data_IF_410245175760
#
_entry.id   IF_410245175760
#
_cell.length_a   1.000
_cell.length_b   1.000
_cell.length_c   1.000
_cell.angle_alpha   90.00
_cell.angle_beta   90.00
_cell.angle_gamma   90.00
#
_symmetry.space_group_name_H-M   'P 1'
#
loop_
_entity.id
_entity.type
_entity.pdbx_description
1 polymer ?
#
# COMPACT_ATOMS: atom_id res chain seq x y z
N UNK A 1 89.98 16.26 -27.87
CA UNK A 1 89.17 16.37 -28.95
C UNK A 1 88.04 15.68 -28.90
N UNK A 2 86.42 16.10 -29.05
CA UNK A 2 85.43 15.69 -29.82
C UNK A 2 84.96 14.48 -28.79
N UNK A 3 83.46 14.40 -28.14
CA UNK A 3 81.84 14.92 -28.79
C UNK A 3 81.72 14.92 -27.17
N UNK A 4 80.53 15.79 -26.52
CA UNK A 4 79.90 15.69 -26.14
C UNK A 4 78.40 16.16 -26.58
N UNK A 5 77.43 14.75 -26.82
CA UNK A 5 76.32 14.89 -27.32
C UNK A 5 75.03 15.05 -26.77
N UNK A 6 74.35 16.33 -26.93
CA UNK A 6 73.37 16.81 -26.81
C UNK A 6 72.07 16.16 -27.13
N UNK A 7 71.61 15.30 -25.83
CA UNK A 7 69.93 14.50 -26.69
C UNK A 7 69.22 15.22 -25.60
N UNK A 8 68.51 16.01 -26.88
CA UNK A 8 66.72 16.82 -26.80
C UNK A 8 66.04 16.03 -27.16
N UNK A 9 65.01 15.85 -25.98
CA UNK A 9 64.08 15.22 -25.43
C UNK A 9 62.94 16.04 -25.72
N UNK A 10 61.95 16.43 -26.68
CA UNK A 10 60.86 17.29 -27.03
C UNK A 10 59.98 16.18 -26.39
N UNK A 11 58.59 16.63 -25.13
CA UNK A 11 57.80 15.95 -24.60
C UNK A 11 56.53 17.02 -25.24
N UNK A 12 56.03 16.15 -26.60
CA UNK A 12 54.62 16.16 -26.87
C UNK A 12 53.66 16.12 -25.78
N UNK A 13 53.18 16.85 -24.88
CA UNK A 13 51.88 16.98 -24.06
C UNK A 13 50.71 16.47 -25.25
N UNK A 14 50.86 15.48 -25.60
CA UNK A 14 49.53 15.05 -26.31
C UNK A 14 48.22 14.85 -25.19
N UNK A 15 47.49 16.17 -24.71
CA UNK A 15 46.10 16.24 -23.94
C UNK A 15 45.19 15.35 -24.18
N UNK A 16 45.12 14.21 -23.76
CA UNK A 16 43.75 13.32 -24.04
C UNK A 16 42.60 14.10 -23.95
N UNK A 17 42.08 15.05 -24.48
CA UNK A 17 40.98 15.24 -24.59
C UNK A 17 39.63 14.17 -24.27
N UNK A 18 39.30 14.60 -23.22
CA UNK A 18 38.02 13.70 -22.24
C UNK A 18 37.38 13.76 -23.16
N UNK A 19 37.12 13.20 -24.32
CA UNK A 19 35.83 13.18 -24.82
C UNK A 19 34.54 12.72 -24.09
N UNK A 20 34.51 13.46 -23.44
CA UNK A 20 32.97 13.62 -22.52
C UNK A 20 32.19 13.26 -23.86
N UNK A 21 31.78 11.80 -24.38
CA UNK A 21 30.35 11.43 -24.86
C UNK A 21 29.31 12.66 -24.68
N UNK A 22 28.90 13.36 -25.38
CA UNK A 22 27.88 14.25 -25.41
C UNK A 22 26.70 12.90 -24.94
N UNK A 23 26.41 12.75 -24.35
CA UNK A 23 25.31 11.82 -23.74
C UNK A 23 24.31 12.35 -24.62
N UNK A 24 23.53 11.74 -25.23
CA UNK A 24 22.09 11.92 -25.99
C UNK A 24 21.50 12.07 -24.60
N UNK A 25 20.99 13.28 -24.55
CA UNK A 25 20.31 13.21 -23.02
C UNK A 25 18.16 13.20 -23.66
N UNK A 26 17.78 12.92 -22.86
CA UNK A 26 16.43 12.92 -22.90
C UNK A 26 15.93 10.89 -23.09
N UNK A 27 16.71 10.57 -22.87
CA UNK A 27 16.20 9.06 -22.92
C UNK A 27 15.31 8.33 -21.57
N UNK A 28 14.08 8.27 -21.88
CA UNK A 28 13.58 7.52 -20.87
C UNK A 28 13.22 5.57 -20.88
N UNK A 29 13.41 5.16 -20.27
CA UNK A 29 13.08 3.67 -19.63
C UNK A 29 12.44 3.31 -18.53
N UNK A 30 11.07 3.06 -19.25
CA UNK A 30 10.15 2.67 -18.37
C UNK A 30 9.90 1.03 -18.14
N UNK A 31 10.45 0.67 -16.94
CA UNK A 31 10.11 -0.48 -15.91
C UNK A 31 8.52 -0.68 -15.42
N UNK A 32 8.26 -1.34 -15.84
CA UNK A 32 6.51 -1.99 -15.34
C UNK A 32 6.51 -3.36 -15.12
N UNK A 33 5.19 -3.51 -14.10
CA UNK A 33 4.50 -4.60 -14.09
C UNK A 33 3.18 -4.56 -14.95
N UNK A 34 3.19 -5.35 -15.93
CA UNK A 34 1.70 -5.60 -17.02
C UNK A 34 0.18 -5.01 -16.79
N UNK A 35 -0.40 -4.99 -15.56
CA UNK A 35 -1.63 -4.73 -14.87
C UNK A 35 -1.21 -4.01 -13.75
N UNK A 36 -0.44 -3.21 -13.81
CA UNK A 36 0.25 -2.12 -12.14
C UNK A 36 -0.57 -0.69 -13.28
N UNK A 37 -1.43 -0.54 -11.93
CA UNK A 37 -1.98 0.93 -12.14
C UNK A 37 -0.72 2.06 -12.16
N UNK A 38 0.12 1.92 -11.71
CA UNK A 38 0.81 2.95 -11.42
C UNK A 38 1.83 2.83 -12.70
N UNK A 39 2.37 1.55 -13.01
CA UNK A 39 3.23 1.37 -14.18
C UNK A 39 2.48 2.01 -15.34
N UNK A 40 1.20 1.87 -15.47
CA UNK A 40 0.19 2.28 -16.54
C UNK A 40 0.14 3.74 -16.86
N UNK A 41 -0.04 4.69 -15.76
CA UNK A 41 0.15 6.16 -15.01
C UNK A 41 1.53 6.47 -15.18
N UNK A 42 2.74 5.83 -15.30
CA UNK A 42 4.16 6.02 -16.15
C UNK A 42 4.24 6.10 -17.44
N UNK A 43 3.24 5.26 -18.12
CA UNK A 43 3.43 5.00 -19.80
C UNK A 43 2.55 6.27 -20.22
N UNK A 44 1.32 6.69 -19.53
CA UNK A 44 0.90 7.66 -20.68
C UNK A 44 1.62 8.49 -20.44
N UNK A 45 1.76 9.44 -19.28
CA UNK A 45 3.10 10.47 -18.84
C UNK A 45 4.37 10.44 -19.64
N UNK A 46 5.04 9.30 -19.81
CA UNK A 46 6.33 9.36 -20.89
C UNK A 46 5.93 8.99 -22.30
N UNK A 47 4.74 8.68 -22.49
CA UNK A 47 4.64 8.64 -24.23
C UNK A 47 3.92 10.06 -24.59
N UNK A 48 3.14 10.77 -23.56
CA UNK A 48 2.46 12.09 -23.49
C UNK A 48 4.30 13.15 -23.90
N UNK A 49 4.88 12.86 -22.71
CA UNK A 49 5.98 14.01 -22.71
C UNK A 49 7.00 13.31 -24.26
N UNK A 50 7.13 12.70 -24.53
CA UNK A 50 7.74 11.89 -25.66
C UNK A 50 7.53 12.91 -26.64
N UNK A 51 6.22 12.32 -27.05
CA UNK A 51 5.00 13.17 -27.93
C UNK A 51 5.06 15.10 -28.16
N UNK A 52 5.25 15.43 -27.13
CA UNK A 52 5.48 16.68 -27.03
C UNK A 52 7.25 17.24 -27.20
N UNK A 53 7.95 16.28 -27.06
CA UNK A 53 9.42 16.78 -26.84
C UNK A 53 9.94 15.76 -28.31
N UNK A 54 10.17 15.77 -29.56
CA UNK A 54 10.63 15.15 -30.57
C UNK A 54 11.88 14.61 -30.49
N UNK A 55 12.48 15.23 -29.58
CA UNK A 55 14.00 14.26 -29.20
C UNK A 55 14.12 13.29 -28.52
N UNK A 56 13.44 13.33 -27.50
CA UNK A 56 12.88 12.35 -26.81
C UNK A 56 13.09 10.74 -26.97
N UNK A 57 13.28 9.99 -26.29
CA UNK A 57 13.02 8.62 -26.40
C UNK A 57 12.41 7.53 -25.16
N UNK A 58 11.50 6.85 -25.28
CA UNK A 58 10.90 6.01 -24.56
C UNK A 58 11.10 4.97 -24.86
N UNK A 59 11.53 3.96 -23.94
CA UNK A 59 11.57 2.38 -23.95
C UNK A 59 10.79 2.28 -23.30
N UNK A 60 10.16 0.82 -23.27
CA UNK A 60 9.43 -0.11 -21.73
C UNK A 60 9.83 -1.36 -22.01
N UNK A 61 9.99 -1.61 -20.54
CA UNK A 61 10.34 -3.27 -20.52
C UNK A 61 9.08 -3.96 -19.28
N UNK A 62 8.90 -4.96 -19.49
CA UNK A 62 7.98 -5.90 -18.46
C UNK A 62 8.91 -5.77 -17.26
N UNK A 63 7.91 -5.78 -16.10
CA UNK A 63 9.02 -6.31 -14.49
C UNK A 63 7.84 -7.86 -14.41
N UNK A 64 9.15 -8.27 -14.20
CA UNK A 64 8.77 -9.75 -13.24
C UNK A 64 9.72 -10.27 -12.19
N UNK A 65 9.00 -10.86 -11.17
CA UNK A 65 10.57 -11.61 -10.47
C UNK A 65 10.22 -12.59 -10.64
N UNK A 66 11.35 -13.19 -10.12
CA UNK A 66 12.10 -14.82 -9.94
C UNK A 66 11.96 -15.07 -8.31
N UNK A 67 11.37 -16.47 -8.78
CA UNK A 67 11.01 -17.47 -7.44
C UNK A 67 12.25 -18.21 -7.16
N UNK A 68 12.09 -18.79 -5.81
CA UNK A 68 13.55 -19.42 -5.42
C UNK A 68 13.91 -20.61 -6.39
N UNK A 69 13.14 -21.14 -7.13
CA UNK A 69 13.14 -22.57 -8.29
C UNK A 69 13.36 -21.60 -9.85
N UNK A 70 13.70 -20.55 -9.38
CA UNK A 70 13.79 -20.14 -10.92
C UNK A 70 13.09 -19.92 -12.13
N UNK A 71 11.83 -19.94 -11.98
CA UNK A 71 10.32 -19.67 -12.47
C UNK A 71 10.43 -17.97 -12.28
N UNK A 72 9.57 -17.99 -13.43
CA UNK A 72 8.68 -15.86 -13.28
C UNK A 72 7.63 -15.92 -12.75
N UNK A 73 7.34 -15.14 -11.45
CA UNK A 73 6.13 -15.23 -11.38
C UNK A 73 5.89 -13.55 -11.74
N UNK A 74 4.66 -13.14 -11.26
CA UNK A 74 4.09 -11.94 -11.37
C UNK A 74 3.18 -11.52 -9.92
N UNK A 75 2.93 -10.04 -9.60
CA UNK A 75 2.39 -9.89 -8.69
C UNK A 75 0.59 -10.10 -8.37
N UNK A 76 0.42 -10.34 -10.07
CA UNK A 76 -1.47 -10.58 -10.24
C UNK A 76 -1.64 -12.17 -11.45
N UNK A 77 -0.37 -12.97 -10.91
CA UNK A 77 -0.93 -14.45 -10.85
C UNK A 77 -0.61 -13.97 -12.69
N UNK A 78 -1.31 -15.49 -13.35
CA UNK A 78 -1.11 -16.09 -14.59
C UNK A 78 -1.17 -14.92 -15.91
N UNK A 79 -2.17 -14.41 -15.81
CA UNK A 79 -2.04 -13.26 -16.74
C UNK A 79 -1.44 -11.98 -17.04
N UNK A 80 -1.22 -11.76 -15.89
CA UNK A 80 -0.05 -10.05 -15.67
C UNK A 80 1.66 -11.29 -16.28
N UNK A 81 1.78 -12.25 -15.97
CA UNK A 81 2.92 -13.17 -16.21
C UNK A 81 2.67 -13.27 -17.98
N UNK A 82 1.43 -13.84 -18.69
CA UNK A 82 0.98 -14.00 -20.06
C UNK A 82 1.42 -12.62 -20.64
N UNK A 83 1.22 -11.67 -20.20
CA UNK A 83 1.15 -10.20 -20.63
C UNK A 83 2.76 -9.83 -20.75
N UNK A 84 3.41 -9.93 -19.76
CA UNK A 84 4.57 -9.72 -19.50
C UNK A 84 5.49 -10.48 -20.52
N UNK A 85 5.40 -11.95 -20.73
CA UNK A 85 5.87 -12.41 -22.17
C UNK A 85 5.81 -11.98 -22.97
N UNK A 86 4.56 -11.79 -23.39
CA UNK A 86 3.86 -10.57 -25.12
C UNK A 86 4.37 -9.50 -25.06
N UNK A 87 4.63 -8.64 -23.75
CA UNK A 87 5.42 -7.70 -23.80
C UNK A 87 6.93 -7.49 -24.13
N UNK A 88 7.59 -8.45 -23.80
CA UNK A 88 9.23 -9.20 -23.88
C UNK A 88 9.17 -9.64 -25.22
N UNK A 89 8.36 -10.22 -25.88
CA UNK A 89 8.57 -10.90 -27.15
C UNK A 89 8.48 -9.24 -27.96
N UNK A 90 7.74 -8.29 -27.94
CA UNK A 90 7.27 -7.25 -28.55
C UNK A 90 8.81 -6.36 -28.63
N UNK A 91 8.98 -6.35 -27.47
CA UNK A 91 10.60 -5.48 -27.16
C UNK A 91 11.88 -6.18 -28.35
N UNK A 92 11.63 -7.38 -28.41
CA UNK A 92 12.29 -7.95 -29.02
C UNK A 92 12.40 -8.30 -30.88
N UNK A 93 10.88 -8.62 -30.75
CA UNK A 93 10.59 -8.86 -32.43
C UNK A 93 10.15 -7.83 -33.14
N UNK A 94 9.38 -6.81 -32.49
CA UNK A 94 8.41 -5.73 -32.91
C UNK A 94 8.63 -4.32 -31.84
N UNK A 95 9.60 -3.63 -31.61
CA UNK A 95 9.88 -2.74 -30.74
C UNK A 95 9.85 -1.26 -31.36
N UNK A 96 9.41 -1.43 -32.39
CA UNK A 96 8.69 0.11 -32.88
C UNK A 96 6.84 -0.50 -33.29
N UNK A 97 6.72 -1.22 -32.69
CA UNK A 97 5.41 -1.78 -32.24
C UNK A 97 4.99 -1.20 -30.59
N UNK A 98 5.72 -1.63 -30.29
CA UNK A 98 5.39 -1.35 -28.38
C UNK A 98 4.56 -0.18 -28.21
N UNK A 99 4.83 1.15 -28.42
CA UNK A 99 4.22 2.41 -27.39
C UNK A 99 2.68 1.87 -28.45
N UNK A 100 2.35 1.79 -29.67
CA UNK A 100 1.11 1.53 -30.31
C UNK A 100 0.10 0.48 -29.59
N UNK A 101 0.88 -0.66 -29.63
CA UNK A 101 0.35 -1.94 -28.78
C UNK A 101 0.17 -1.58 -27.52
N UNK A 102 0.71 -0.69 -26.16
CA UNK A 102 0.28 -0.47 -24.99
C UNK A 102 -0.79 0.66 -25.20
N UNK A 103 -0.57 1.36 -25.84
CA UNK A 103 -1.41 2.67 -26.31
C UNK A 103 -3.25 1.91 -26.59
N UNK A 104 -3.51 1.04 -27.42
CA UNK A 104 -4.17 0.11 -28.10
C UNK A 104 -5.01 -0.32 -26.04
N UNK A 105 -3.59 -1.68 -25.79
CA UNK A 105 -3.80 -2.36 -25.23
C UNK A 105 -4.80 -1.97 -23.48
N UNK A 106 -4.38 -0.42 -23.45
CA UNK A 106 -4.96 0.03 -22.22
C UNK A 106 -6.26 0.43 -22.54
N UNK A 107 -7.03 0.39 -23.77
CA UNK A 107 -8.01 1.08 -24.47
C UNK A 107 -8.70 -0.64 -24.30
N UNK A 108 -8.67 -1.66 -24.60
CA UNK A 108 -9.04 -2.73 -24.30
C UNK A 108 -8.70 -3.57 -23.15
N UNK A 109 -9.19 -3.39 -22.06
CA UNK A 109 -9.10 -3.66 -20.31
C UNK A 109 -9.44 -5.22 -20.31
N UNK A 110 -9.91 -6.07 -21.18
CA UNK A 110 -10.09 -7.20 -21.32
C UNK A 110 -9.54 -8.45 -21.17
N UNK A 111 -9.76 -10.05 -21.01
CA UNK A 111 -8.51 -10.79 -20.84
C UNK A 111 -7.93 -10.90 -21.91
N UNK A 112 -8.96 -10.43 -23.14
CA UNK A 112 -8.53 -10.76 -24.76
C UNK A 112 -7.87 -9.99 -25.55
N UNK A 113 -8.44 -8.55 -24.30
CA UNK A 113 -8.21 -7.31 -25.52
C UNK A 113 -6.86 -6.88 -26.01
N UNK A 114 -5.53 -7.61 -25.42
CA UNK A 114 -4.42 -7.86 -26.00
C UNK A 114 -4.30 -8.41 -27.71
N UNK A 115 -5.81 -8.85 -28.31
CA UNK A 115 -5.78 -9.50 -29.45
C UNK A 115 -5.99 -7.66 -30.04
N UNK A 116 -6.66 -7.54 -29.91
CA UNK A 116 -7.05 -5.96 -30.50
C UNK A 116 -5.95 -5.03 -30.60
N UNK A 117 -5.54 -4.70 -29.48
CA UNK A 117 -4.05 -4.32 -29.31
C UNK A 117 -2.91 -4.44 -30.43
N UNK A 118 -3.00 -6.36 -30.34
CA UNK A 118 -1.58 -6.28 -31.48
C UNK A 118 -2.32 -5.76 -32.85
N UNK A 119 -3.31 -6.11 -33.42
CA UNK A 119 -4.23 -5.93 -34.69
C UNK A 119 -3.99 -4.06 -34.90
N UNK A 120 -4.06 -3.87 -33.62
CA UNK A 120 -4.17 -2.00 -33.80
C UNK A 120 -2.55 -1.36 -34.02
N UNK A 121 -1.90 -2.45 -33.44
CA UNK A 121 -0.10 -2.24 -33.59
C UNK A 121 0.31 -2.36 -34.67
N UNK A 122 -0.36 -3.20 -35.76
CA UNK A 122 0.05 -3.89 -36.60
C UNK A 122 1.00 -5.22 -36.47
N UNK A 123 0.63 -6.26 -35.79
CA UNK A 123 1.23 -7.16 -35.37
C UNK A 123 0.05 -8.66 -35.67
N UNK A 124 0.49 -9.31 -35.81
CA UNK A 124 -0.78 -10.49 -36.19
C UNK A 124 -0.99 -11.37 -34.61
N UNK A 125 -2.26 -11.21 -33.79
CA UNK A 125 -2.18 -11.77 -32.86
C UNK A 125 -1.77 -13.20 -32.19
N UNK A 126 -2.14 -14.32 -33.41
CA UNK A 126 -1.66 -15.45 -33.44
C UNK A 126 -0.36 -15.54 -33.73
N UNK A 127 0.62 -14.93 -34.60
CA UNK A 127 1.61 -15.24 -34.86
C UNK A 127 2.81 -14.29 -32.96
N UNK A 128 2.29 -13.42 -32.49
CA UNK A 128 2.45 -12.79 -31.10
C UNK A 128 2.06 -13.71 -30.21
N UNK A 129 0.74 -14.67 -29.92
CA UNK A 129 0.85 -15.56 -28.80
C UNK A 129 1.28 -16.64 -29.28
N UNK A 130 1.97 -17.66 -30.55
CA UNK A 130 2.74 -18.41 -31.11
C UNK A 130 4.44 -18.10 -30.18
N UNK A 131 4.77 -16.78 -30.48
CA UNK A 131 6.25 -16.50 -29.92
C UNK A 131 5.67 -16.16 -28.67
N UNK A 132 5.04 -15.36 -27.95
CA UNK A 132 4.95 -15.62 -26.20
C UNK A 132 4.93 -17.17 -26.03
N UNK A 133 4.11 -18.38 -26.42
CA UNK A 133 4.38 -19.64 -25.77
C UNK A 133 5.91 -20.26 -26.14
N UNK A 134 6.40 -20.05 -27.32
CA UNK A 134 7.54 -20.56 -27.72
C UNK A 134 8.97 -19.92 -27.39
N UNK A 135 8.82 -18.69 -26.85
CA UNK A 135 10.29 -18.00 -27.24
C UNK A 135 9.63 -17.03 -25.46
N UNK A 136 8.96 -16.43 -24.97
CA UNK A 136 8.60 -15.99 -23.94
C UNK A 136 9.52 -15.90 -22.51
N UNK A 137 9.62 -17.15 -22.12
CA UNK A 137 10.90 -17.52 -21.52
C UNK A 137 11.89 -17.09 -21.56
N UNK A 138 12.35 -17.20 -22.78
CA UNK A 138 13.75 -16.35 -23.01
C UNK A 138 13.81 -14.55 -22.64
N UNK A 139 12.55 -14.37 -23.68
CA UNK A 139 12.57 -12.65 -23.75
C UNK A 139 12.18 -12.45 -22.39
N UNK A 140 11.12 -13.33 -21.38
CA UNK A 140 11.36 -12.21 -19.99
C UNK A 140 12.85 -12.96 -19.06
N UNK A 141 13.53 -13.75 -19.15
CA UNK A 141 15.12 -13.66 -18.81
C UNK A 141 16.13 -12.62 -19.77
N UNK A 142 15.97 -12.00 -20.72
CA UNK A 142 16.64 -10.91 -21.05
C UNK A 142 15.98 -9.63 -20.59
N UNK A 143 14.77 -9.40 -20.23
CA UNK A 143 13.81 -8.30 -19.54
C UNK A 143 14.36 -8.21 -18.36
N UNK A 144 14.62 -9.45 -17.55
CA UNK A 144 14.68 -9.74 -16.43
C UNK A 144 16.75 -9.27 -15.70
N UNK A 145 17.15 -9.73 -16.87
CA UNK A 145 18.56 -9.19 -17.21
C UNK A 145 18.93 -7.62 -16.87
N UNK A 146 18.24 -7.09 -18.09
CA UNK A 146 18.13 -5.68 -17.97
C UNK A 146 17.46 -4.79 -16.59
N UNK A 147 16.33 -5.37 -16.11
CA UNK A 147 15.72 -4.64 -14.92
C UNK A 147 17.26 -5.11 -13.96
N UNK A 148 17.39 -5.85 -13.78
CA UNK A 148 18.32 -5.98 -12.55
C UNK A 148 19.94 -5.21 -12.98
N UNK A 149 20.16 -5.28 -14.18
CA UNK A 149 21.47 -4.33 -14.74
C UNK A 149 21.21 -2.89 -14.06
N UNK A 150 19.61 -2.83 -14.45
CA UNK A 150 19.60 -1.09 -14.03
C UNK A 150 19.16 -0.75 -12.52
N UNK A 151 19.48 -2.27 -11.99
CA UNK A 151 18.96 -1.61 -10.33
C UNK A 151 17.61 -1.61 -10.31
N UNK A 152 16.38 -2.31 -11.02
CA UNK A 152 15.37 -1.67 -10.72
C UNK A 152 14.69 -3.08 -10.31
N UNK A 153 13.91 -2.64 -9.11
CA UNK A 153 12.94 -4.55 -8.71
C UNK A 153 11.33 -3.60 -8.25
N UNK A 154 11.26 -2.54 -9.05
CA UNK A 154 9.62 -2.46 -8.42
C UNK A 154 9.60 -1.36 -10.03
N UNK A 155 8.46 -1.33 -10.08
CA UNK A 155 7.59 0.05 -11.18
C UNK A 155 8.68 1.10 -11.19
N UNK A 156 9.33 1.52 -12.19
CA UNK A 156 10.39 2.66 -12.29
C UNK A 156 10.46 3.33 -13.61
N UNK A 157 10.84 4.94 -13.95
CA UNK A 157 10.97 5.84 -15.13
C UNK A 157 12.33 5.92 -14.60
N UNK A 158 13.22 5.70 -15.65
CA UNK A 158 14.65 6.21 -15.35
C UNK A 158 14.51 7.00 -16.61
N UNK A 159 15.30 8.22 -16.32
CA UNK A 159 15.55 9.51 -17.05
C UNK A 159 17.41 9.44 -17.04
N UNK A 160 17.72 9.13 -18.62
CA UNK A 160 19.48 9.37 -18.61
C UNK A 160 20.22 8.18 -18.03
N UNK A 161 19.47 6.97 -17.48
CA UNK A 161 20.09 5.77 -16.78
C UNK A 161 19.79 5.73 -15.01
N UNK A 162 19.36 7.25 -14.85
CA UNK A 162 18.61 7.48 -13.45
C UNK A 162 17.22 7.26 -13.24
N UNK A 163 17.07 6.95 -12.07
CA UNK A 163 15.62 7.03 -11.56
C UNK A 163 14.96 8.28 -11.47
N UNK A 164 14.07 8.47 -11.86
CA UNK A 164 12.95 9.83 -12.05
C UNK A 164 12.35 9.57 -10.59
N UNK A 165 13.15 10.51 -9.99
CA UNK A 165 12.60 11.04 -8.26
C UNK A 165 11.80 12.55 -8.19
N UNK A 166 11.06 13.08 -9.39
CA UNK A 166 9.95 13.75 -9.38
C UNK A 166 8.35 13.50 -9.15
N UNK A 167 7.41 14.08 -9.38
CA UNK A 167 6.09 13.91 -9.32
C UNK A 167 5.33 12.99 -10.42
N UNK A 168 4.50 12.17 -10.25
CA UNK A 168 4.27 11.37 -11.02
C UNK A 168 3.04 12.35 -12.13
N UNK A 169 3.52 13.50 -12.68
CA UNK A 169 2.62 14.50 -13.14
C UNK A 169 3.48 15.03 -14.47
N UNK A 170 2.42 15.89 -15.74
CA UNK A 170 2.61 15.90 -16.72
C UNK A 170 3.97 16.88 -17.20
N UNK A 171 3.73 17.84 -16.11
CA UNK A 171 4.93 19.44 -16.63
C UNK A 171 6.32 18.81 -15.55
N UNK A 172 6.00 18.33 -14.47
CA UNK A 172 7.61 18.02 -13.85
C UNK A 172 8.15 16.92 -14.54
N UNK A 173 7.88 15.61 -15.10
CA UNK A 173 7.97 15.11 -16.18
C UNK A 173 8.80 15.73 -17.37
N UNK A 174 8.28 16.47 -18.35
CA UNK A 174 7.95 17.44 -19.38
C UNK A 174 9.21 17.81 -19.53
N UNK A 175 9.41 18.85 -17.95
CA UNK A 175 10.68 19.73 -17.66
C UNK A 175 11.30 19.27 -17.40
N UNK A 176 11.78 17.91 -16.86
CA UNK A 176 12.78 17.03 -16.48
C UNK A 176 13.51 16.74 -17.58
N UNK A 177 12.67 15.93 -18.95
CA UNK A 177 13.08 15.44 -20.03
C UNK A 177 13.84 16.45 -20.62
N UNK A 178 13.14 17.64 -20.92
CA UNK A 178 13.24 18.36 -21.90
C UNK A 178 14.43 18.86 -21.17
N UNK A 179 14.95 19.70 -20.16
CA UNK A 179 15.90 19.53 -19.56
C UNK A 179 17.47 19.03 -19.71
N UNK A 180 16.94 17.59 -19.56
CA UNK A 180 17.81 16.95 -19.72
C UNK A 180 18.17 16.41 -21.78
N UNK A 181 17.82 17.11 -23.04
CA UNK A 181 17.96 16.92 -23.94
C UNK A 181 19.11 18.23 -24.16
N UNK A 182 19.75 17.93 -24.74
CA UNK A 182 20.93 19.06 -25.86
C UNK A 182 20.27 20.22 -25.70
N UNK A 183 20.81 21.34 -25.41
CA UNK A 183 20.22 22.98 -25.66
C UNK A 183 19.41 22.82 -26.83
N UNK A 184 20.05 22.68 -28.50
CA UNK A 184 19.30 22.57 -29.45
C UNK A 184 18.33 22.37 -29.69
N UNK A 185 17.78 20.73 -29.02
CA UNK A 185 16.57 20.46 -29.18
C UNK A 185 15.59 20.68 -27.89
N UNK A 186 16.47 21.31 -26.99
CA UNK A 186 14.97 21.54 -25.82
C UNK A 186 13.98 22.63 -27.05
N UNK A 187 12.54 22.66 -26.21
CA UNK A 187 11.70 22.80 -26.65
C UNK A 187 11.43 24.10 -25.80
N UNK A 188 11.05 25.10 -26.10
CA UNK A 188 10.51 26.55 -25.48
C UNK A 188 9.42 26.36 -24.86
N UNK A 189 8.78 27.10 -23.72
CA UNK A 189 7.59 27.25 -23.41
C UNK A 189 6.94 28.20 -24.43
N UNK A 190 5.20 28.14 -24.60
CA UNK A 190 4.94 28.97 -25.93
C UNK A 190 5.36 30.48 -25.24
N UNK A 191 5.09 30.62 -26.46
CA UNK A 191 5.26 32.75 -26.39
C UNK A 191 4.39 33.13 -25.48
N UNK A 192 4.85 34.25 -24.84
CA UNK A 192 4.40 34.77 -23.61
C UNK A 192 3.56 34.15 -22.91
N UNK A 193 3.96 33.11 -22.62
CA UNK A 193 3.83 32.42 -21.16
C UNK A 193 5.12 32.63 -20.05
N UNK A 194 4.17 33.11 -18.83
CA UNK A 194 5.04 33.58 -17.61
C UNK A 194 4.72 31.85 -16.48
N UNK A 195 5.49 31.69 -16.26
CA UNK A 195 5.29 30.89 -15.03
C UNK A 195 5.09 31.40 -14.29
N UNK A 196 3.83 30.98 -13.40
CA UNK A 196 3.29 31.41 -11.99
C UNK A 196 4.43 30.93 -11.44
N UNK A 197 4.99 31.87 -10.40
CA UNK A 197 5.61 31.00 -8.99
C UNK A 197 4.69 30.04 -8.34
N UNK A 198 4.85 29.11 -8.15
CA UNK A 198 4.45 27.92 -7.17
C UNK A 198 4.94 28.01 -5.95
N UNK A 199 3.73 28.41 -4.89
CA UNK A 199 3.87 28.23 -3.50
C UNK A 199 4.82 27.29 -2.70
N UNK A 200 5.32 26.97 -2.59
CA UNK A 200 6.57 26.00 -1.85
C UNK A 200 4.99 25.09 -1.29
N UNK A 201 5.56 23.76 -1.32
CA UNK A 201 4.83 22.60 -0.45
C UNK A 201 5.31 23.14 0.76
N UNK A 202 4.17 22.62 1.77
CA UNK A 202 4.03 22.33 3.17
C UNK A 202 5.17 21.58 3.48
N UNK A 203 5.70 21.76 4.72
CA UNK A 203 6.45 21.17 5.62
C UNK A 203 5.84 19.25 5.44
N UNK A 204 6.32 18.40 5.83
CA UNK A 204 6.20 17.24 5.76
C UNK A 204 6.84 16.27 6.09
N UNK A 205 6.10 15.72 6.96
CA UNK A 205 6.90 14.32 8.31
C UNK A 205 6.16 13.33 8.22
N UNK A 206 6.94 11.78 8.11
CA UNK A 206 6.89 10.86 8.59
C UNK A 206 7.65 10.37 9.76
N UNK A 207 6.46 10.45 10.61
CA UNK A 207 7.15 9.63 12.06
C UNK A 207 6.82 8.41 11.91
N UNK A 208 8.07 7.55 12.37
CA UNK A 208 8.18 5.98 12.37
C UNK A 208 8.86 5.21 13.90
N UNK A 209 8.30 4.27 14.24
CA UNK A 209 9.44 3.89 15.46
C UNK A 209 10.41 3.06 14.61
N UNK A 210 11.30 2.25 15.80
CA UNK A 210 12.63 1.72 15.24
C UNK A 210 11.59 0.63 14.05
N UNK A 211 12.19 -0.11 13.26
CA UNK A 211 12.07 -1.05 12.80
C UNK A 211 10.83 -1.07 11.34
N UNK A 212 10.01 0.04 11.37
CA UNK A 212 8.96 -0.06 10.67
C UNK A 212 9.81 1.01 9.46
N UNK A 213 8.89 0.57 8.37
CA UNK A 213 9.33 1.42 6.88
C UNK A 213 8.77 2.11 6.38
N UNK A 214 8.60 3.63 5.88
CA UNK A 214 7.46 4.20 5.43
C UNK A 214 6.90 3.62 3.90
N UNK A 215 5.78 3.86 4.24
CA UNK A 215 4.49 3.85 2.57
C UNK A 215 5.45 4.44 1.86
N UNK A 216 5.71 4.54 0.68
CA UNK A 216 6.24 4.75 -0.51
C UNK A 216 4.97 5.42 -0.99
N UNK A 217 4.31 4.83 -1.46
CA UNK A 217 3.45 4.91 -2.08
C UNK A 217 2.47 5.96 -1.49
N UNK A 218 1.94 6.14 -0.65
CA UNK A 218 1.23 6.64 0.43
C UNK A 218 1.80 8.23 0.54
N UNK A 219 3.44 8.03 0.71
CA UNK A 219 4.35 9.60 0.74
C UNK A 219 3.96 10.08 -0.70
N UNK A 220 3.54 9.00 -1.74
CA UNK A 220 3.29 9.25 -3.11
C UNK A 220 1.90 10.07 -3.51
N UNK A 221 1.02 9.25 -2.62
CA UNK A 221 -0.51 10.26 -2.59
C UNK A 221 -0.54 12.05 -2.15
N UNK A 222 0.19 12.35 -1.10
CA UNK A 222 0.75 13.58 -0.72
C UNK A 222 1.41 14.57 -2.20
N UNK A 223 1.88 13.98 -2.74
CA UNK A 223 1.84 14.57 -4.12
C UNK A 223 1.27 15.25 -5.08
N UNK A 224 0.15 14.41 -4.86
CA UNK A 224 -1.17 15.22 -5.52
C UNK A 224 -2.11 16.28 -5.08
N UNK A 225 -1.85 16.42 -3.60
CA UNK A 225 -2.37 17.18 -3.22
C UNK A 225 -0.72 18.58 -3.29
N UNK A 226 -0.19 18.25 -2.86
CA UNK A 226 1.15 18.91 -2.55
C UNK A 226 2.44 18.75 -4.10
N UNK A 227 2.45 19.23 -4.94
CA UNK A 227 3.37 19.64 -6.21
C UNK A 227 4.91 19.41 -5.54
N UNK A 228 5.54 18.40 -5.69
CA UNK A 228 7.39 18.25 -5.03
C UNK A 228 7.44 18.53 -3.26
N UNK A 229 6.37 17.96 -2.84
CA UNK A 229 6.58 18.02 -1.57
C UNK A 229 7.78 16.89 -1.12
N UNK A 230 8.88 16.79 0.06
CA UNK A 230 9.11 15.39 0.58
C UNK A 230 9.23 15.53 1.93
N UNK A 231 9.07 14.19 2.22
CA UNK A 231 8.98 13.56 3.44
C UNK A 231 10.04 13.58 4.53
N UNK A 232 10.41 14.56 5.56
CA UNK A 232 11.51 14.33 6.59
C UNK A 232 11.00 13.66 7.11
N UNK A 233 12.02 11.96 7.48
CA UNK A 233 11.43 11.35 8.35
C UNK A 233 12.41 10.96 9.66
N UNK A 234 11.33 11.20 10.52
CA UNK A 234 11.60 11.46 12.16
C UNK A 234 11.42 9.93 12.90
N UNK A 235 12.40 9.68 13.50
CA UNK A 235 11.91 8.62 14.90
C UNK A 235 11.24 9.11 16.02
N UNK A 236 10.43 7.98 16.19
CA UNK A 236 9.17 8.19 17.55
C UNK A 236 10.31 8.51 18.65
N UNK A 237 11.18 7.87 19.09
CA UNK A 237 11.89 7.93 20.14
C UNK A 237 12.94 9.44 20.59
N UNK A 238 12.41 9.93 18.99
CA UNK A 238 13.49 11.19 18.44
C UNK A 238 13.12 12.67 19.69
N UNK A 239 13.98 13.39 20.57
CA UNK A 239 13.82 14.82 21.14
C UNK A 239 12.59 15.59 19.84
N UNK A 240 13.25 15.69 18.87
CA UNK A 240 12.86 16.32 17.46
C UNK A 240 11.90 16.21 17.53
N UNK A 241 10.57 14.76 16.96
CA UNK A 241 9.61 14.22 17.27
C UNK A 241 8.81 14.80 18.44
N UNK A 242 9.04 14.41 19.45
CA UNK A 242 8.57 14.67 20.99
C UNK A 242 8.10 16.56 21.13
N UNK A 243 9.21 17.39 20.49
CA UNK A 243 9.16 19.07 20.84
C UNK A 243 7.72 18.98 19.31
N UNK A 244 8.08 18.29 18.55
CA UNK A 244 6.65 18.45 17.21
C UNK A 244 5.43 18.16 17.23
N UNK A 245 5.78 16.87 17.62
CA UNK A 245 4.21 16.00 18.01
C UNK A 245 4.04 15.20 19.30
N UNK A 246 3.70 16.35 20.13
CA UNK A 246 4.06 15.96 21.97
C UNK A 246 2.55 14.46 21.88
N UNK A 247 1.61 15.33 20.97
CA UNK A 247 0.71 14.21 21.33
C UNK A 247 0.29 13.04 20.37
N UNK A 248 1.73 12.55 19.50
CA UNK A 248 1.05 11.53 18.95
C UNK A 248 1.31 10.13 19.35
N UNK A 249 0.31 9.69 19.57
CA UNK A 249 0.08 8.10 19.98
C UNK A 249 -0.06 7.31 19.19
N UNK A 250 0.45 7.01 17.72
CA UNK A 250 0.13 5.99 16.54
C UNK A 250 1.23 6.47 15.47
N UNK A 251 1.89 5.45 15.52
CA UNK A 251 2.86 5.41 14.05
C UNK A 251 2.82 4.38 13.42
N UNK A 252 2.74 3.84 11.63
CA UNK A 252 3.42 5.03 11.48
C UNK A 252 2.55 6.06 11.12
N UNK A 253 2.55 7.51 10.92
CA UNK A 253 1.88 9.08 10.93
C UNK A 253 3.11 9.76 10.06
N UNK A 254 1.82 10.67 9.14
CA UNK A 254 1.94 11.38 8.13
C UNK A 254 1.34 12.81 8.42
N UNK A 255 2.45 13.62 8.76
CA UNK A 255 2.25 14.91 8.82
C UNK A 255 2.37 16.29 8.54
N UNK A 256 1.18 16.70 7.72
CA UNK A 256 1.27 18.16 6.71
C UNK A 256 1.52 19.31 7.82
N UNK A 257 2.11 20.17 7.72
CA UNK A 257 1.87 21.58 8.03
C UNK A 257 0.46 22.12 7.84
N UNK A 258 -0.12 22.32 8.80
CA UNK A 258 -1.97 23.15 8.73
C UNK A 258 -1.76 24.76 8.13
N UNK A 259 -1.25 24.95 6.90
CA UNK A 259 -1.54 26.00 6.32
C UNK A 259 -2.38 26.24 5.48
N UNK A 260 -3.38 26.96 5.61
CA UNK A 260 -4.63 27.54 4.44
C UNK A 260 -4.74 26.94 3.67
N UNK A 261 -3.86 26.88 3.19
CA UNK A 261 -3.55 25.82 1.78
C UNK A 261 -3.67 24.70 1.78
N UNK A 262 -2.99 24.36 2.86
CA UNK A 262 -3.52 22.53 2.98
C UNK A 262 -4.59 22.04 3.50
N UNK A 263 -5.24 22.88 4.41
CA UNK A 263 -6.52 22.46 4.70
C UNK A 263 -7.56 23.12 3.62
N UNK A 264 -7.28 23.95 2.98
CA UNK A 264 -8.60 23.97 1.78
C UNK A 264 -7.93 22.64 0.85
N UNK A 265 -6.84 22.23 0.64
CA UNK A 265 -6.43 20.90 -0.42
C UNK A 265 -7.12 19.96 0.28
N UNK A 266 -7.05 19.62 1.21
CA UNK A 266 -7.24 18.49 2.31
C UNK A 266 -8.85 18.40 2.79
N UNK A 267 -9.32 19.46 2.54
CA UNK A 267 -10.82 19.83 3.06
C UNK A 267 -11.69 18.33 2.87
N UNK A 268 -11.91 17.54 1.71
CA UNK A 268 -12.52 16.37 1.66
C UNK A 268 -12.11 15.42 2.50
N UNK A 269 -10.69 15.24 2.40
CA UNK A 269 -10.42 14.28 3.97
C UNK A 269 -10.65 14.42 5.04
N UNK A 270 -10.50 15.38 5.01
CA UNK A 270 -10.61 16.32 6.52
C UNK A 270 -12.17 16.25 6.99
N UNK A 271 -13.00 16.63 5.93
CA UNK A 271 -14.49 16.41 6.63
C UNK A 271 -14.59 14.36 6.55
N UNK A 272 -14.11 13.57 5.56
CA UNK A 272 -14.19 12.00 6.05
C UNK A 272 -13.50 11.72 7.27
N UNK A 273 -12.85 12.52 8.14
CA UNK A 273 -11.95 12.30 9.33
C UNK A 273 -10.98 11.65 9.40
N UNK A 274 -10.48 11.48 8.11
CA UNK A 274 -9.03 10.62 7.79
C UNK A 274 -7.97 11.33 8.22
N UNK A 275 -8.01 13.00 8.44
CA UNK A 275 -7.28 13.66 8.90
C UNK A 275 -7.40 14.40 10.60
N UNK A 276 -6.68 14.18 11.67
CA UNK A 276 -6.75 14.55 12.77
C UNK A 276 -6.16 15.96 12.36
N UNK A 277 -7.12 17.08 12.63
CA UNK A 277 -6.40 18.22 13.03
C UNK A 277 -5.73 18.18 14.43
N UNK A 278 -4.52 18.81 14.30
CA UNK A 278 -3.84 18.75 15.64
C UNK A 278 -3.50 20.18 15.62
N UNK A 279 -4.28 21.21 15.31
CA UNK A 279 -3.94 22.61 14.99
C UNK A 279 -2.51 22.91 14.18
N UNK A 280 -1.05 23.23 14.56
CA UNK A 280 -0.66 23.49 13.14
C UNK A 280 0.13 22.47 12.48
N UNK A 281 -0.78 21.10 12.41
CA UNK A 281 -0.75 19.90 11.73
C UNK A 281 -1.74 19.28 11.00
N UNK A 282 -2.35 18.70 10.30
CA UNK A 282 -2.87 17.73 9.93
C UNK A 282 -2.21 16.38 9.57
N UNK A 283 -2.68 15.35 10.56
CA UNK A 283 -2.15 14.22 10.34
C UNK A 283 -2.68 13.34 10.45
N UNK A 284 -2.25 12.25 9.30
CA UNK A 284 -2.79 10.66 8.91
C UNK A 284 -2.02 9.65 9.92
N UNK A 285 -2.70 8.85 10.43
CA UNK A 285 -2.22 7.70 11.19
C UNK A 285 -2.83 6.26 10.24
N UNK A 286 -1.57 6.23 9.69
CA UNK A 286 -1.52 4.52 8.52
C UNK A 286 -2.31 3.19 9.39
N UNK A 287 -3.11 3.22 9.57
CA UNK A 287 -3.84 1.99 10.19
C UNK A 287 -4.11 0.55 9.45
N UNK A 288 -3.74 1.14 7.77
CA UNK A 288 -4.25 -0.24 6.98
C UNK A 288 -3.45 -1.24 7.37
N UNK A 289 -2.16 -1.52 7.70
CA UNK A 289 -1.85 -2.55 8.04
C UNK A 289 -0.86 -3.18 9.27
N UNK A 290 0.35 -2.45 9.23
CA UNK A 290 0.92 -2.16 10.72
C UNK A 290 1.13 -1.17 11.09
N UNK A 291 1.18 -1.15 13.01
CA UNK A 291 1.37 0.26 13.40
C UNK A 291 1.76 0.06 14.85
N UNK A 292 1.97 1.05 15.93
CA UNK A 292 2.53 0.81 16.84
C UNK A 292 1.97 2.12 17.49
N UNK A 293 0.79 1.43 18.72
CA UNK A 293 0.07 2.70 19.86
C UNK A 293 1.50 3.04 21.17
N UNK A 294 2.20 3.88 20.25
CA UNK A 294 3.82 4.05 21.26
C UNK A 294 3.54 4.90 22.46
N UNK A 295 2.51 5.13 22.22
CA UNK A 295 2.21 5.95 23.56
C UNK A 295 1.58 5.00 24.95
N UNK A 296 0.85 3.83 24.49
CA UNK A 296 0.24 2.84 25.56
C UNK A 296 1.44 2.33 26.04
N UNK A 297 0.81 2.04 27.88
CA UNK A 297 1.99 0.97 28.32
C UNK A 297 1.98 -0.76 27.62
N UNK A 298 2.89 -0.83 27.93
CA UNK A 298 2.85 -2.85 27.48
C UNK A 298 2.20 -2.96 28.14
N UNK A 299 1.35 -4.11 27.62
CA UNK A 299 0.91 -5.44 28.63
C UNK A 299 1.18 -6.34 27.79
N UNK A 300 2.69 -7.09 28.48
CA UNK A 300 2.69 -8.55 28.24
C UNK A 300 2.00 -9.32 28.02
N UNK A 301 2.23 -10.55 27.52
CA UNK A 301 1.26 -11.50 26.76
C UNK A 301 -0.47 -11.33 27.06
N UNK A 302 -0.84 -10.15 25.67
CA UNK A 302 -2.39 -10.27 25.88
C UNK A 302 -2.38 -9.62 24.48
N UNK A 303 -3.47 -10.42 23.75
CA UNK A 303 -3.45 -10.19 22.13
C UNK A 303 -5.03 -9.66 22.55
N UNK A 304 -5.54 -8.48 22.29
CA UNK A 304 -6.90 -7.71 22.08
C UNK A 304 -7.04 -7.83 20.69
N UNK A 305 -8.46 -8.44 20.43
CA UNK A 305 -9.01 -8.48 18.73
C UNK A 305 -10.07 -7.93 18.65
N UNK A 306 -10.16 -7.22 17.80
CA UNK A 306 -11.41 -6.53 17.29
C UNK A 306 -11.99 -6.21 15.93
N UNK A 307 -12.88 -6.51 16.07
CA UNK A 307 -13.85 -8.04 15.44
C UNK A 307 -15.36 -7.05 15.17
N UNK A 308 -16.24 -7.13 13.69
CA UNK A 308 -17.31 -7.07 14.21
C UNK A 308 -18.17 -8.28 13.76
N UNK A 309 -19.42 -8.69 14.54
CA UNK A 309 -19.96 -10.31 15.07
C UNK A 309 -19.97 -10.84 13.92
N UNK A 310 -20.61 -9.91 12.89
CA UNK A 310 -21.35 -10.61 11.61
C UNK A 310 -19.79 -10.47 10.29
N UNK A 311 -18.79 -10.01 10.16
CA UNK A 311 -17.86 -9.57 9.36
C UNK A 311 -17.28 -11.43 9.17
N UNK A 312 -17.21 -11.93 8.28
CA UNK A 312 -16.74 -13.53 7.68
C UNK A 312 -15.35 -13.54 7.83
N UNK A 313 -14.11 -12.26 7.91
CA UNK A 313 -12.91 -12.12 8.31
C UNK A 313 -12.52 -12.00 10.03
N UNK A 314 -13.93 -11.68 10.82
CA UNK A 314 -14.28 -11.86 12.23
C UNK A 314 -14.16 -12.51 12.86
N UNK A 315 -15.10 -13.49 11.97
CA UNK A 315 -15.12 -14.80 12.94
C UNK A 315 -14.31 -15.82 12.14
N UNK A 316 -13.85 -16.00 10.98
CA UNK A 316 -12.76 -16.52 10.77
C UNK A 316 -11.63 -16.41 11.79
N UNK A 317 -11.27 -15.27 11.98
CA UNK A 317 -9.75 -15.02 13.13
C UNK A 317 -10.12 -15.01 14.13
N UNK A 318 -11.36 -15.26 14.87
CA UNK A 318 -11.81 -15.70 16.02
C UNK A 318 -12.08 -17.53 16.54
N UNK A 319 -12.69 -18.11 15.07
CA UNK A 319 -12.45 -19.60 15.13
C UNK A 319 -11.11 -19.39 15.03
N UNK A 320 -10.35 -19.23 14.38
CA UNK A 320 -8.47 -19.77 14.38
C UNK A 320 -8.12 -19.47 15.62
N UNK A 321 -8.34 -18.46 16.37
CA UNK A 321 -7.36 -18.41 17.86
C UNK A 321 -7.58 -18.76 19.00
N UNK A 322 -9.12 -19.49 19.09
CA UNK A 322 -10.02 -20.39 19.90
C UNK A 322 -9.49 -21.47 19.68
N UNK A 323 -9.26 -22.05 18.74
CA UNK A 323 -9.13 -23.76 18.53
C UNK A 323 -7.19 -23.29 18.44
N UNK A 324 -6.46 -22.08 18.35
CA UNK A 324 -5.10 -22.46 18.64
C UNK A 324 -4.97 -22.62 20.23
N UNK A 325 -5.79 -21.96 20.58
CA UNK A 325 -5.83 -21.51 22.56
C UNK A 325 -6.07 -23.27 23.20
N UNK A 326 -7.53 -23.79 22.10
CA UNK A 326 -7.52 -25.18 22.66
C UNK A 326 -6.52 -26.19 22.18
N UNK A 327 -5.82 -25.82 21.50
CA UNK A 327 -4.73 -27.11 20.59
C UNK A 327 -3.49 -26.87 21.51
N UNK A 328 -3.71 -25.33 22.13
CA UNK A 328 -2.19 -25.01 22.90
C UNK A 328 -0.64 -24.41 22.00
N UNK A 329 -1.34 -23.92 20.68
CA UNK A 329 -0.60 -23.24 19.68
C UNK A 329 -0.16 -21.48 19.89
N UNK A 330 -0.90 -21.06 21.06
CA UNK A 330 -0.44 -20.08 21.28
C UNK A 330 0.22 -19.82 22.50
N UNK A 331 1.28 -18.91 22.76
CA UNK A 331 1.92 -18.44 23.51
C UNK A 331 1.10 -18.81 25.53
N UNK A 332 1.78 -19.58 25.87
CA UNK A 332 1.69 -19.96 27.16
C UNK A 332 0.95 -18.45 28.06
N UNK A 333 -0.14 -18.64 28.57
CA UNK A 333 -0.83 -17.95 29.57
C UNK A 333 -1.21 -16.19 28.80
N UNK A 334 -1.41 -16.47 27.75
CA UNK A 334 -2.21 -15.62 26.96
C UNK A 334 -3.05 -15.14 27.27
N UNK A 335 -2.95 -13.90 27.45
CA UNK A 335 -4.66 -13.25 27.94
C UNK A 335 -5.47 -13.00 26.48
N UNK A 336 -6.63 -13.53 26.17
CA UNK A 336 -7.41 -13.08 24.82
C UNK A 336 -8.34 -12.20 25.05
N UNK A 337 -8.06 -11.17 25.01
CA UNK A 337 -9.62 -9.94 24.56
C UNK A 337 -10.30 -10.07 23.14
N UNK A 338 -11.66 -9.77 23.06
CA UNK A 338 -12.48 -9.66 21.99
C UNK A 338 -13.45 -8.43 22.42
N UNK A 339 -13.34 -7.13 21.63
CA UNK A 339 -13.47 -6.13 21.08
C UNK A 339 -14.20 -5.97 20.29
N UNK A 340 -15.82 -5.07 19.97
CA UNK A 340 -16.36 -4.54 19.15
C UNK A 340 -16.16 -3.64 18.28
N UNK A 341 -16.10 -3.67 17.10
CA UNK A 341 -16.22 -2.02 16.26
C UNK A 341 -17.23 -1.48 15.85
N UNK A 342 -17.60 -0.37 16.00
CA UNK A 342 -19.18 -0.29 16.15
C UNK A 342 -19.17 1.47 16.47
N UNK A 343 -20.25 2.18 16.25
CA UNK A 343 -20.81 3.32 16.82
C UNK A 343 -21.54 3.29 17.87
N UNK A 344 -22.01 3.88 19.16
CA UNK A 344 -23.24 4.09 19.76
C UNK A 344 -22.79 5.44 20.02
N UNK A 345 -24.17 6.60 20.14
CA UNK A 345 -24.23 7.74 20.50
C UNK A 345 -25.91 7.78 21.64
N UNK A 346 -25.84 8.64 22.27
CA UNK A 346 -26.81 8.93 23.19
C UNK A 346 -27.76 9.81 22.30
N UNK A 347 -29.14 9.48 22.38
CA UNK A 347 -30.33 10.38 21.63
C UNK A 347 -30.78 11.59 22.72
N UNK A 348 -31.81 12.54 22.02
CA UNK A 348 -32.01 13.68 23.15
C UNK A 348 -32.91 13.03 24.75
N UNK A 349 -33.19 11.49 24.31
CA UNK A 349 -34.00 11.47 24.97
C UNK A 349 -32.81 10.36 26.47
N UNK A 350 -31.62 10.14 26.00
CA UNK A 350 -30.34 9.44 26.84
C UNK A 350 -30.43 8.21 26.26
N UNK A 351 -31.25 7.82 25.44
CA UNK A 351 -31.22 6.49 25.13
C UNK A 351 -29.90 5.74 23.88
N UNK A 352 -29.16 5.07 24.39
CA UNK A 352 -28.37 4.60 23.38
C UNK A 352 -28.89 4.31 21.45
N UNK A 353 -28.16 4.77 20.50
CA UNK A 353 -28.41 4.75 19.50
C UNK A 353 -27.57 3.76 19.00
N UNK A 354 -27.02 2.61 18.12
CA UNK A 354 -25.89 1.88 18.09
C UNK A 354 -25.92 1.79 16.16
N UNK A 355 -25.01 1.99 15.37
CA UNK A 355 -24.39 1.88 14.26
C UNK A 355 -23.59 0.45 14.21
N UNK A 356 -23.84 -0.08 13.53
CA UNK A 356 -22.57 -1.36 12.76
C UNK A 356 -22.78 -1.39 10.97
N UNK A 357 -21.86 -2.19 11.02
CA UNK A 357 -21.28 -2.04 9.41
C UNK A 357 -22.43 -2.83 8.86
N UNK A 358 -22.23 -4.15 9.04
CA UNK A 358 -23.46 -5.30 9.21
C UNK A 358 -25.50 -4.58 9.24
N UNK A 359 -25.49 -3.43 9.64
CA UNK A 359 -26.64 -3.11 10.14
C UNK A 359 -27.09 -3.43 11.60
N UNK A 360 -28.42 -3.27 11.88
CA UNK A 360 -29.05 -3.76 13.14
C UNK A 360 -28.49 -5.31 13.83
N UNK A 361 -28.95 -6.35 13.09
CA UNK A 361 -28.66 -7.47 13.79
C UNK A 361 -27.20 -8.11 14.03
N UNK A 362 -26.05 -7.05 13.70
CA UNK A 362 -24.49 -6.93 14.01
C UNK A 362 -24.32 -6.55 15.71
N UNK A 363 -24.55 -5.27 15.79
CA UNK A 363 -24.65 -4.82 17.25
C UNK A 363 -25.36 -5.20 18.40
N UNK A 364 -26.76 -6.08 18.21
CA UNK A 364 -27.12 -7.11 19.05
C UNK A 364 -26.35 -7.81 19.18
N UNK A 365 -25.77 -8.46 18.22
CA UNK A 365 -25.29 -9.70 18.62
C UNK A 365 -24.08 -9.52 19.44
N UNK A 366 -23.39 -8.64 19.12
CA UNK A 366 -22.42 -7.88 19.76
C UNK A 366 -22.53 -7.68 21.44
N UNK A 367 -23.57 -7.01 21.26
CA UNK A 367 -24.04 -6.82 22.88
C UNK A 367 -24.54 -8.02 23.66
N UNK A 368 -25.09 -9.39 22.84
CA UNK A 368 -25.39 -10.38 23.60
C UNK A 368 -24.00 -10.85 23.50
N UNK A 369 -22.90 -11.26 23.04
CA UNK A 369 -21.21 -11.15 23.18
C UNK A 369 -20.80 -10.63 24.14
N UNK A 370 -20.20 -9.39 24.35
CA UNK A 370 -20.06 -8.89 25.79
C UNK A 370 -20.62 -8.88 26.72
N UNK A 371 -22.09 -9.29 26.87
CA UNK A 371 -22.96 -9.71 27.96
C UNK A 371 -22.52 -11.21 28.54
N UNK A 372 -22.20 -11.93 27.70
CA UNK A 372 -22.31 -13.27 27.37
C UNK A 372 -20.39 -13.59 28.10
N UNK A 373 -19.71 -12.67 27.67
CA UNK A 373 -18.24 -12.64 28.12
C UNK A 373 -18.25 -12.25 29.40
N UNK A 374 -19.00 -11.44 30.11
CA UNK A 374 -19.16 -10.72 31.20
C UNK A 374 -19.90 -11.48 32.36
N UNK A 375 -20.96 -12.11 32.08
CA UNK A 375 -21.81 -13.18 32.85
C UNK A 375 -21.48 -14.52 32.85
N UNK A 376 -20.69 -15.00 31.63
CA UNK A 376 -20.96 -16.48 31.52
C UNK A 376 -19.33 -16.66 30.75
N UNK A 377 -18.25 -16.10 31.53
CA UNK A 377 -16.87 -16.29 30.92
C UNK A 377 -15.95 -17.83 30.38
N UNK A 378 -16.51 -18.35 31.60
CA UNK A 378 -16.42 -20.05 30.79
C UNK A 378 -17.18 -20.49 29.81
N UNK A 379 -17.90 -20.24 29.63
CA UNK A 379 -18.54 -20.35 28.44
C UNK A 379 -19.00 -19.38 26.55
N UNK A 380 -18.09 -18.66 27.02
CA UNK A 380 -18.18 -17.35 26.07
C UNK A 380 -17.30 -18.21 24.69
N UNK A 381 -15.84 -18.92 25.00
CA UNK A 381 -15.20 -19.30 24.13
C UNK A 381 -15.99 -20.40 23.05
N UNK A 382 -16.79 -21.30 23.82
CA UNK A 382 -17.49 -21.95 23.06
C UNK A 382 -19.16 -21.73 22.86
N UNK A 383 -19.32 -20.58 22.75
CA UNK A 383 -20.47 -20.12 22.56
C UNK A 383 -19.87 -19.41 21.16
N UNK A 384 -19.19 -18.59 20.72
CA UNK A 384 -18.36 -17.98 20.04
C UNK A 384 -17.94 -18.99 18.72
N UNK A 385 -17.12 -19.93 19.04
CA UNK A 385 -17.22 -21.10 18.23
C UNK A 385 -18.07 -21.81 17.31
N UNK A 386 -19.55 -21.84 18.47
CA UNK A 386 -20.44 -22.55 17.76
C UNK A 386 -21.68 -21.10 16.87
N UNK A 387 -21.34 -20.46 17.63
CA UNK A 387 -22.05 -18.63 16.74
C UNK A 387 -21.45 -18.50 15.32
N UNK A 388 -20.53 -18.94 15.45
CA UNK A 388 -18.83 -18.31 14.25
C UNK A 388 -19.59 -19.29 13.09
N UNK A 389 -20.58 -20.47 13.25
CA UNK A 389 -20.73 -21.62 12.01
C UNK A 389 -21.73 -20.74 11.07
N UNK A 390 -22.60 -19.57 11.36
CA UNK A 390 -23.76 -19.34 10.95
C UNK A 390 -23.67 -17.58 11.67
N UNK A 391 -22.50 -16.86 11.00
CA UNK A 391 -22.09 -15.96 12.23
C UNK A 391 -23.23 -14.76 11.43
N UNK A 392 -23.80 -15.10 10.23
CA UNK A 392 -24.93 -13.85 9.57
C UNK A 392 -26.08 -14.12 10.45
N UNK A 393 -26.57 -15.26 10.93
CA UNK A 393 -28.11 -15.95 11.23
C UNK A 393 -28.39 -15.29 12.45
N UNK A 394 -29.62 -14.53 12.54
CA UNK A 394 -29.83 -14.03 13.64
C UNK A 394 -30.44 -15.04 14.50
N UNK A 395 -30.22 -16.45 14.72
CA UNK A 395 -30.82 -17.86 15.21
C UNK A 395 -29.49 -18.07 16.31
N UNK A 396 -29.44 -16.88 17.23
CA UNK A 396 -28.07 -17.17 18.51
C UNK A 396 -28.75 -17.89 19.23
N UNK A 397 -29.83 -18.24 19.52
CA UNK A 397 -30.10 -18.94 20.66
C UNK A 397 -29.77 -20.99 20.58
N UNK A 398 -29.60 -20.67 19.23
CA UNK A 398 -29.01 -22.76 18.72
C UNK A 398 -27.48 -22.62 19.01
N UNK A 399 -26.99 -20.89 19.14
CA UNK A 399 -25.31 -21.20 19.58
C UNK A 399 -25.32 -21.29 21.19
N UNK A 400 -26.53 -20.49 21.86
CA UNK A 400 -26.52 -20.56 23.55
C UNK A 400 -26.79 -21.50 23.76
N UNK A 401 -27.44 -22.53 23.09
CA UNK A 401 -28.51 -23.99 24.02
C UNK A 401 -26.87 -25.26 23.53
N UNK A 402 -26.09 -24.68 22.10
CA UNK A 402 -25.16 -25.48 22.25
C UNK A 402 -23.86 -25.23 23.25
N UNK A 403 -23.53 -24.19 23.56
CA UNK A 403 -22.07 -23.80 24.51
C UNK A 403 -23.16 -23.91 26.31
N UNK A 404 -24.46 -24.32 26.50
CA UNK A 404 -24.81 -24.11 27.52
C UNK A 404 -24.99 -23.04 28.42
N UNK A 405 -25.01 -21.45 27.58
CA UNK A 405 -25.37 -20.52 27.83
C UNK A 405 -26.89 -20.60 28.09
N UNK A 406 -27.09 -19.75 29.53
CA UNK A 406 -28.96 -19.20 29.23
C UNK A 406 -29.38 -18.10 28.77
N UNK A 407 -30.21 -18.89 27.84
CA UNK A 407 -30.76 -17.77 26.69
C UNK A 407 -31.76 -16.82 27.73
N UNK A 408 -32.47 -17.23 28.21
CA UNK A 408 -33.40 -16.16 29.07
C UNK A 408 -32.58 -15.44 29.82
N UNK A 409 -31.40 -15.72 30.42
CA UNK A 409 -30.28 -14.77 30.94
C UNK A 409 -29.44 -13.58 30.44
N UNK A 410 -29.39 -14.51 28.97
CA UNK A 410 -29.18 -13.32 27.99
C UNK A 410 -30.21 -12.42 27.63
N UNK A 411 -31.55 -12.74 26.98
CA UNK A 411 -32.18 -11.89 26.84
C UNK A 411 -32.69 -10.77 28.18
N UNK A 412 -32.91 -11.64 29.19
CA UNK A 412 -33.46 -10.35 30.18
C UNK A 412 -32.00 -9.67 30.25
N UNK A 413 -30.59 -9.73 30.41
CA UNK A 413 -29.06 -9.20 30.07
C UNK A 413 -29.10 -8.24 29.26
N UNK A 414 -29.92 -7.92 28.06
CA UNK A 414 -29.50 -7.19 26.86
C UNK A 414 -29.71 -5.84 26.92
N UNK A 415 -30.60 -5.24 28.16
CA UNK A 415 -30.07 -3.74 28.41
C UNK A 415 -28.79 -3.57 29.00
N UNK A 416 -27.99 -4.84 29.76
CA UNK A 416 -27.29 -4.33 30.23
C UNK A 416 -25.95 -4.21 29.40
N UNK A 417 -25.86 -5.07 28.32
CA UNK A 417 -25.40 -6.06 26.90
C UNK A 417 -25.17 -4.52 26.46
N UNK A 418 -26.15 -3.69 26.00
CA UNK A 418 -26.03 -2.39 25.48
C UNK A 418 -25.28 -1.49 26.08
N UNK A 419 -25.41 -0.97 27.65
CA UNK A 419 -24.21 0.01 27.98
C UNK A 419 -22.67 -0.66 28.21
N UNK A 420 -22.37 -2.26 28.03
CA UNK A 420 -20.92 -2.62 28.16
C UNK A 420 -20.70 -2.80 26.93
N UNK A 421 -21.45 -2.58 25.94
CA UNK A 421 -20.72 -2.54 24.45
C UNK A 421 -21.13 -0.94 24.04
N UNK A 422 -21.49 0.11 24.52
CA UNK A 422 -21.26 1.43 24.48
C UNK A 422 -19.56 1.83 24.81
N UNK A 423 -19.66 1.27 26.07
CA UNK A 423 -18.17 1.79 26.41
C UNK A 423 -16.90 0.74 26.04
N UNK A 424 -17.15 -0.29 25.02
CA UNK A 424 -16.49 -0.62 24.50
C UNK A 424 -16.26 -0.33 22.78
N UNK A 425 -17.66 0.47 22.25
CA UNK A 425 -17.42 1.02 20.79
C UNK A 425 -16.62 2.33 21.28
N UNK A 426 -16.62 2.88 22.56
CA UNK A 426 -15.91 4.04 22.81
C UNK A 426 -14.40 3.84 23.26
N UNK A 427 -13.64 2.87 23.78
CA UNK A 427 -12.89 2.32 23.63
C UNK A 427 -11.97 1.57 22.80
N UNK A 428 -13.04 1.43 21.51
CA UNK A 428 -12.43 0.78 20.30
C UNK A 428 -11.84 2.32 19.64
N UNK A 429 -13.15 2.96 19.44
CA UNK A 429 -13.12 4.68 19.12
C UNK A 429 -11.95 5.15 19.50
N UNK A 430 -11.45 5.10 20.57
CA UNK A 430 -10.81 5.78 20.89
C UNK A 430 -9.26 5.42 20.27
N UNK A 431 -9.26 4.13 19.99
CA UNK A 431 -8.26 3.73 19.52
C UNK A 431 -8.17 3.77 17.97
N UNK A 432 -9.32 4.18 17.66
CA UNK A 432 -9.77 4.29 15.90
C UNK A 432 -9.26 3.40 15.12
N UNK A 433 -9.80 2.20 15.45
CA UNK A 433 -9.96 1.01 14.89
C UNK A 433 -11.30 0.72 14.47
N UNK A 434 -11.02 0.66 13.18
CA UNK A 434 -12.64 1.03 12.17
C UNK A 434 -12.34 -0.28 11.08
N UNK A 435 -11.47 -1.56 11.60
CA UNK A 435 -11.14 -2.34 10.59
C UNK A 435 -11.13 -4.19 11.39
N UNK A 436 -12.17 -4.93 10.66
CA UNK A 436 -12.51 -6.10 11.01
C UNK A 436 -11.52 -7.08 10.19
N UNK A 437 -10.90 -8.61 11.32
CA UNK A 437 -10.22 -8.53 12.24
C UNK A 437 -9.42 -7.28 12.03
N UNK A 438 -8.93 -6.47 13.19
CA UNK A 438 -7.52 -5.84 13.80
C UNK A 438 -6.76 -6.69 14.88
N UNK A 439 -5.94 -6.17 15.36
CA UNK A 439 -5.09 -6.86 16.59
C UNK A 439 -4.40 -6.02 17.33
N UNK A 440 -4.45 -5.83 18.52
CA UNK A 440 -3.71 -5.43 19.38
C UNK A 440 -2.61 -6.47 19.77
N UNK A 441 -1.44 -6.47 20.03
CA UNK A 441 -0.44 -7.65 20.44
C UNK A 441 0.51 -6.86 21.81
N UNK A 442 0.72 -7.09 22.62
CA UNK A 442 1.25 -6.77 24.17
C UNK A 442 1.14 -5.34 24.30
N UNK A 443 -0.17 -4.92 23.88
CA UNK A 443 -1.01 -3.62 24.25
C UNK A 443 -0.33 -2.28 23.50
N UNK A 444 -0.01 -2.72 22.37
CA UNK A 444 1.00 -1.76 21.77
C UNK A 444 1.37 -1.72 20.10
N UNK A 445 1.27 -2.83 19.70
CA UNK A 445 1.49 -3.75 18.36
C UNK A 445 0.59 -3.71 17.51
N UNK A 446 -0.17 -3.15 16.51
CA UNK A 446 -1.28 -3.12 15.61
C UNK A 446 -0.82 -3.68 14.70
N UNK A 447 -2.01 -4.89 14.09
CA UNK A 447 -2.09 -5.05 12.76
C UNK A 447 -3.64 -5.20 12.10
N UNK A 448 -3.54 -5.08 10.86
CA UNK A 448 -4.93 -5.87 10.34
C UNK A 448 -4.78 -6.82 9.82
N UNK A 449 -5.85 -7.60 9.88
CA UNK A 449 -6.17 -9.42 9.13
C UNK A 449 -5.26 -10.18 10.07
N UNK A 450 -5.67 -11.57 10.11
CA UNK A 450 -5.21 -12.38 10.43
C UNK A 450 -3.94 -13.19 10.17
N UNK A 451 -3.65 -13.07 8.51
CA UNK A 451 -2.19 -12.92 8.00
C UNK A 451 -1.44 -12.11 8.58
N UNK A 452 -1.45 -10.95 8.99
CA UNK A 452 -0.06 -10.14 9.67
C UNK A 452 -0.20 -10.74 11.02
N UNK A 453 -1.23 -11.07 11.58
CA UNK A 453 -0.84 -12.22 13.37
C UNK A 453 0.08 -12.78 13.03
N UNK A 454 -0.06 -13.91 11.74
CA UNK A 454 0.46 -15.25 12.20
C UNK A 454 2.00 -14.81 11.85
N UNK A 455 2.23 -13.68 11.03
CA UNK A 455 3.71 -13.25 11.29
C UNK A 455 4.81 -13.06 12.59
N UNK A 456 3.87 -12.87 13.15
CA UNK A 456 4.49 -12.66 14.86
C UNK A 456 5.23 -13.44 15.58
N UNK A 457 6.24 -13.97 15.65
CA UNK A 457 6.60 -15.07 16.97
C UNK A 457 5.30 -15.33 18.17
N UNK A 458 5.02 -16.68 18.26
CA UNK A 458 4.02 -17.38 18.96
C UNK A 458 3.03 -17.28 18.15
N UNK A 459 2.31 -16.64 17.15
CA UNK A 459 1.06 -16.87 15.91
C UNK A 459 1.33 -17.87 14.94
N UNK A 460 2.09 -18.32 14.63
CA UNK A 460 2.90 -18.95 13.26
C UNK A 460 2.14 -19.95 13.53
N UNK A 461 1.54 -21.31 14.04
CA UNK A 461 0.30 -21.77 14.19
C UNK A 461 -0.65 -21.76 14.09
N UNK A 462 -0.95 -20.46 14.17
CA UNK A 462 -2.64 -20.42 13.74
C UNK A 462 -3.25 -20.32 12.26
N UNK A 463 -4.30 -21.42 12.37
CA UNK A 463 -4.95 -21.98 10.82
C UNK A 463 -5.37 -20.94 10.22
N UNK A 464 -4.78 -20.68 9.14
CA UNK A 464 -5.51 -20.19 7.84
C UNK A 464 -7.04 -20.85 7.47
N UNK A 465 -8.19 -20.44 7.87
CA UNK A 465 -9.31 -21.02 6.77
C UNK A 465 -9.01 -20.60 5.56
N UNK A 466 -9.33 -21.26 4.45
CA UNK A 466 -8.16 -21.27 3.00
C UNK A 466 -9.42 -19.85 2.58
N UNK A 467 -8.59 -18.77 2.35
CA UNK A 467 -8.89 -17.79 1.85
C UNK A 467 -8.31 -16.45 2.21
N UNK A 468 -8.27 -15.53 0.89
CA UNK A 468 -6.98 -14.32 1.33
C UNK A 468 -6.75 -13.49 2.32
N UNK A 469 -5.55 -13.37 2.91
CA UNK A 469 -5.45 -11.80 3.60
C UNK A 469 -6.45 -10.43 3.26
N UNK A 470 -7.53 -9.96 4.13
CA UNK A 470 -8.34 -9.02 3.75
C UNK A 470 -9.40 -8.48 5.13
N UNK A 471 -9.78 -7.27 5.34
CA UNK A 471 -10.59 -7.47 6.58
C UNK A 471 -11.84 -6.56 5.67
N UNK A 472 -12.94 -6.54 7.01
CA UNK A 472 -14.24 -5.45 6.37
C UNK A 472 -13.60 -4.12 6.96
N UNK A 473 -13.81 -2.87 6.44
CA UNK A 473 -13.90 -1.47 7.06
C UNK A 473 -15.41 -1.13 6.87
N UNK A 474 -15.33 -0.07 7.95
CA UNK A 474 -16.29 0.99 7.76
C UNK A 474 -16.46 1.85 7.00
#
# INVERSE_FOLDING_TARGET
MRKLTLLLSALLLVSPALAQNKAAGGKMALYLEAMDGQGWQWFFLADTVRRGLPAAELKVYPLVTRAEDGSFASRRGENELAEAARLAVLARVWPARMLNYLNARSLSPAADGWRDAALFAGVNPDELERRATAEGKAALEEAYKKSSSAGVDATALLLDGRRFEGSQRLMPLYNAVNAALPAAKRVPPPAGYVAKPKAPPPGFWVVLSSGMQKNDALVGVFDKYFEGIKAETLDYDSPARAARFPSLAFVPAYAVAATPESRARLEGELKAGLFKDAGDYLVYEDRQRRGLYAGRAEQKNRLEVFVMSQCPYGAMAETALLEAEKNKLLPEGLELKIHYIGEARKDEKGGWQFSSLHGQPEWEENARQIYIAAKFPAKFHAYLLERNKDYSSPDWQKAAAAAKVDVEAVEKGFAEGKELLAADFAATDALGISTSPSFIVDGRQFMVGLGELMKLPGFEKVSQPGQPAGGCAK
#
